data_IF_900920620259
#
_entry.id   IF_900920620259
#
_cell.length_a   1.000
_cell.length_b   1.000
_cell.length_c   1.000
_cell.angle_alpha   90.00
_cell.angle_beta   90.00
_cell.angle_gamma   90.00
#
_symmetry.space_group_name_H-M   'P 1'
#
loop_
_entity.id
_entity.type
_entity.pdbx_description
1 polymer ?
#
# COMPACT_ATOMS: atom_id res chain seq x y z
N UNK A 1 -21.80 -8.17 -1.54
CA UNK A 1 -21.17 -8.45 -0.33
C UNK A 1 -21.23 -7.65 0.76
N UNK A 2 -21.49 -8.44 1.79
CA UNK A 2 -21.06 -8.31 3.07
C UNK A 2 -19.35 -8.34 3.68
N UNK A 3 -19.23 -7.30 4.12
CA UNK A 3 -17.81 -7.38 4.55
C UNK A 3 -17.77 -7.00 6.53
N UNK A 4 -16.88 -7.62 7.33
CA UNK A 4 -17.00 -7.04 8.91
C UNK A 4 -15.26 -7.07 8.85
N UNK A 5 -15.20 -5.94 9.39
CA UNK A 5 -13.37 -5.68 9.35
C UNK A 5 -13.27 -4.79 10.39
N UNK A 6 -12.09 -4.47 10.41
CA UNK A 6 -11.37 -3.29 11.89
C UNK A 6 -11.11 -2.02 10.62
N UNK A 7 -11.33 -1.06 10.66
CA UNK A 7 -11.07 0.68 10.23
C UNK A 7 -9.41 0.43 10.37
N UNK A 8 -8.85 0.84 9.59
CA UNK A 8 -7.35 1.22 9.60
C UNK A 8 -7.16 2.63 9.61
N UNK A 9 -7.55 2.84 8.74
CA UNK A 9 -7.69 4.57 8.27
C UNK A 9 -8.49 5.45 7.61
N UNK A 10 -9.07 6.41 8.00
CA UNK A 10 -10.18 7.03 7.56
C UNK A 10 -9.72 8.24 6.44
N UNK A 11 -10.58 8.65 5.53
CA UNK A 11 -10.30 9.28 4.20
C UNK A 11 -11.75 9.99 4.10
N UNK A 12 -11.27 11.01 3.29
CA UNK A 12 -12.47 12.45 3.45
C UNK A 12 -13.62 11.68 2.60
N UNK A 13 -13.59 10.55 2.15
CA UNK A 13 -14.59 10.59 0.89
C UNK A 13 -14.65 8.50 1.24
N UNK A 14 -14.07 7.77 2.27
CA UNK A 14 -14.15 6.51 2.24
C UNK A 14 -13.64 6.08 3.65
N UNK A 15 -13.03 4.94 3.68
CA UNK A 15 -12.34 4.09 4.53
C UNK A 15 -11.44 3.19 4.24
N UNK A 16 -10.58 2.70 4.94
CA UNK A 16 -10.01 1.01 4.56
C UNK A 16 -10.21 0.58 5.62
N UNK A 17 -10.76 -1.23 5.52
CA UNK A 17 -11.17 -2.00 5.87
C UNK A 17 -10.10 -3.42 6.00
N UNK A 18 -9.59 -3.34 7.16
CA UNK A 18 -8.88 -4.71 7.32
C UNK A 18 -9.06 -6.36 8.09
N UNK A 19 -9.15 -7.62 7.51
CA UNK A 19 -9.14 -8.29 8.51
C UNK A 19 -8.69 -8.38 9.44
N UNK A 20 -8.85 -8.83 10.91
CA UNK A 20 -8.07 -9.05 12.09
C UNK A 20 -6.84 -9.70 12.03
N UNK A 21 -7.38 -10.91 11.21
CA UNK A 21 -6.48 -12.13 11.15
C UNK A 21 -6.51 -12.54 9.45
N UNK A 22 -6.11 -12.39 8.76
CA UNK A 22 -5.76 -12.46 7.61
C UNK A 22 -5.90 -14.11 7.18
N UNK A 23 -6.42 -14.76 5.94
CA UNK A 23 -7.12 -15.56 5.12
C UNK A 23 -5.66 -16.31 5.37
N UNK A 24 -4.34 -16.50 5.20
CA UNK A 24 -3.08 -17.23 5.19
C UNK A 24 -3.23 -17.21 3.64
N UNK A 25 -3.75 -16.66 2.60
CA UNK A 25 -3.60 -16.45 1.02
C UNK A 25 -2.63 -15.75 1.42
N UNK A 26 -1.25 -15.41 0.88
CA UNK A 26 -0.36 -14.28 0.47
C UNK A 26 -0.95 -13.91 -0.69
N UNK A 27 -0.81 -14.41 -1.98
CA UNK A 27 -1.66 -14.21 -3.19
C UNK A 27 -2.83 -13.03 -2.74
N UNK A 28 -3.97 -13.03 -2.03
CA UNK A 28 -4.90 -12.21 -1.76
C UNK A 28 -4.94 -11.01 -1.06
N UNK A 29 -5.49 -9.87 -0.97
CA UNK A 29 -5.58 -8.80 -0.43
C UNK A 29 -6.52 -9.34 1.13
N UNK A 30 -6.30 -8.89 1.72
CA UNK A 30 -7.10 -9.50 3.29
C UNK A 30 -7.93 -7.75 3.56
N UNK A 31 -7.49 -6.91 3.30
CA UNK A 31 -8.44 -5.82 2.90
C UNK A 31 -9.06 -4.99 1.83
N UNK A 32 -9.21 -3.47 2.10
CA UNK A 32 -10.43 -3.32 1.02
C UNK A 32 -10.58 -1.71 1.14
N UNK A 33 -10.23 -0.66 0.53
CA UNK A 33 -11.14 0.81 0.53
C UNK A 33 -12.25 0.79 0.34
N UNK A 34 -13.89 1.29 1.44
CA UNK A 34 -14.91 1.16 1.25
C UNK A 34 -15.27 2.78 0.79
N UNK A 35 -15.43 3.14 -0.09
CA UNK A 35 -15.98 4.07 -0.93
C UNK A 35 -17.38 4.75 -0.36
N UNK A 36 -17.43 5.57 0.57
CA UNK A 36 -18.75 6.37 0.93
C UNK A 36 -18.94 7.70 0.37
N UNK A 37 -18.33 8.39 -0.55
CA UNK A 37 -18.70 9.69 -1.66
C UNK A 37 -18.61 10.96 -0.45
N UNK A 38 -18.44 10.70 0.65
CA UNK A 38 -17.92 11.63 1.63
C UNK A 38 -18.21 11.30 2.47
N UNK A 39 -16.80 12.02 3.50
CA UNK A 39 -16.31 11.81 4.57
C UNK A 39 -17.16 10.97 5.45
N UNK A 40 -16.90 9.45 5.81
CA UNK A 40 -17.91 8.92 6.67
C UNK A 40 -17.48 9.18 8.36
N UNK A 41 -18.61 8.58 9.40
CA UNK A 41 -18.79 9.00 10.38
C UNK A 41 -18.58 7.25 10.75
N UNK A 42 -16.87 6.82 10.84
CA UNK A 42 -16.78 5.95 11.85
C UNK A 42 -15.36 6.42 11.99
N UNK A 43 -14.75 6.11 12.52
CA UNK A 43 -12.87 5.95 13.30
C UNK A 43 -12.10 4.81 13.37
N UNK A 44 -10.97 5.28 13.20
CA UNK A 44 -10.07 4.60 13.15
C UNK A 44 -10.25 3.36 14.68
N UNK A 45 -9.87 1.69 14.26
CA UNK A 45 -10.30 0.96 15.49
C UNK A 45 -12.06 0.55 15.46
N UNK A 46 -12.78 0.98 14.80
CA UNK A 46 -14.22 0.31 14.47
C UNK A 46 -14.31 -0.85 13.68
N UNK A 47 -14.88 -1.71 14.10
CA UNK A 47 -15.38 -2.53 13.85
C UNK A 47 -16.69 -2.56 12.78
N UNK A 48 -16.30 -2.59 11.86
CA UNK A 48 -17.80 -2.31 10.65
C UNK A 48 -18.41 -3.83 9.81
N UNK A 49 -19.93 -3.75 9.52
CA UNK A 49 -20.37 -4.39 8.93
C UNK A 49 -20.77 -3.25 7.87
N UNK A 50 -20.12 -3.74 6.76
CA UNK A 50 -20.82 -3.05 5.26
C UNK A 50 -20.89 -4.15 4.12
N UNK A 51 -22.27 -3.82 3.56
CA UNK A 51 -22.66 -4.02 2.50
C UNK A 51 -22.36 -3.27 0.75
N UNK A 52 -22.65 -3.70 -0.09
CA UNK A 52 -22.39 -3.11 -1.19
C UNK A 52 -21.75 -3.80 -2.82
N UNK A 53 -21.59 -3.44 -3.40
CA UNK A 53 -20.90 -3.60 -4.94
C UNK A 53 -19.57 -3.40 -4.49
N UNK A 54 -18.85 -4.61 -5.20
CA UNK A 54 -17.31 -3.48 -4.99
C UNK A 54 -17.33 -3.85 -7.02
N UNK A 55 -16.29 -2.99 -6.93
CA UNK A 55 -16.10 -2.30 -8.50
C UNK A 55 -14.30 -1.89 -8.53
N UNK A 56 -13.89 -1.69 -9.60
CA UNK A 56 -12.78 -1.23 -9.89
C UNK A 56 -13.00 0.54 -10.09
N UNK A 57 -11.97 1.24 -9.29
CA UNK A 57 -11.97 2.15 -9.72
C UNK A 57 -10.84 3.07 -10.03
N UNK A 58 -10.79 3.45 -11.80
CA UNK A 58 -9.82 3.73 -12.09
C UNK A 58 -9.36 5.56 -11.48
N UNK A 59 -8.35 5.83 -10.92
CA UNK A 59 -7.85 6.68 -10.55
C UNK A 59 -7.62 7.66 -11.73
N UNK A 60 -8.35 9.12 -11.85
CA UNK A 60 -7.95 9.69 -13.24
C UNK A 60 -9.14 9.44 -14.62
N UNK A 61 -9.62 8.21 -14.23
CA UNK A 61 -10.78 7.59 -15.22
C UNK A 61 -9.98 6.60 -16.36
N UNK A 62 -10.96 5.68 -16.62
CA UNK A 62 -10.47 4.72 -17.52
C UNK A 62 -9.80 4.90 -18.82
N UNK A 63 -9.48 6.20 -19.26
CA UNK A 63 -8.55 6.82 -20.25
C UNK A 63 -7.51 6.96 -19.74
N UNK A 64 -7.32 6.52 -18.84
CA UNK A 64 -5.62 6.49 -17.61
C UNK A 64 -5.09 5.22 -18.34
N UNK A 65 -3.78 5.22 -17.85
CA UNK A 65 -2.96 4.38 -17.65
C UNK A 65 -2.55 3.70 -16.52
N UNK A 66 -3.61 4.56 -15.61
CA UNK A 66 -3.25 4.15 -13.93
C UNK A 66 -4.29 2.50 -13.94
N UNK A 67 -3.61 1.76 -12.97
CA UNK A 67 -4.23 0.59 -12.81
C UNK A 67 -5.26 0.71 -11.94
N UNK A 68 -6.33 0.31 -11.67
CA UNK A 68 -7.64 0.25 -10.76
C UNK A 68 -7.08 -0.13 -9.65
N UNK A 69 -8.11 0.45 -8.61
CA UNK A 69 -7.83 0.06 -6.97
C UNK A 69 -9.55 -0.47 -6.87
N UNK A 70 -9.43 -2.04 -6.53
CA UNK A 70 -10.74 -2.66 -6.01
C UNK A 70 -11.45 -1.67 -4.66
N UNK A 71 -12.26 -1.01 -4.70
CA UNK A 71 -13.47 -0.91 -3.86
C UNK A 71 -14.63 -1.41 -3.46
N UNK A 72 -15.15 -1.29 -2.66
CA UNK A 72 -16.20 -1.58 -2.01
C UNK A 72 -17.11 -0.34 -1.97
N UNK A 73 -18.25 0.09 -2.76
CA UNK A 73 -19.08 1.19 -2.62
C UNK A 73 -20.35 0.73 -1.81
N UNK A 74 -20.16 1.62 -0.54
CA UNK A 74 -20.97 1.26 0.57
C UNK A 74 -23.08 1.96 0.36
N UNK A 75 -23.33 0.82 0.41
CA UNK A 75 -24.92 0.46 0.20
C UNK A 75 -25.59 1.05 1.79
N UNK A 76 -24.52 0.07 3.13
CA UNK A 76 -25.22 0.09 4.00
C UNK A 76 -23.59 0.02 4.92
N UNK A 77 -23.80 0.51 6.42
CA UNK A 77 -22.38 0.21 6.85
C UNK A 77 -23.46 0.69 8.39
N UNK A 78 -22.46 0.10 9.34
CA UNK A 78 -22.61 -0.43 10.27
C UNK A 78 -21.73 -0.39 11.56
N UNK A 79 -21.33 0.77 12.21
CA UNK A 79 -20.59 0.39 13.55
C UNK A 79 -20.80 -0.75 14.33
N UNK A 80 -19.94 -2.19 14.56
CA UNK A 80 -20.26 -3.25 15.70
C UNK A 80 -20.12 -2.64 17.00
N UNK A 81 -18.86 -1.84 17.10
CA UNK A 81 -17.66 -2.01 18.14
C UNK A 81 -17.07 -1.05 17.90
N UNK A 82 -15.86 -0.52 18.80
CA UNK A 82 -15.39 0.62 18.52
C UNK A 82 -14.00 0.56 19.66
N UNK A 83 -12.73 0.80 19.32
CA UNK A 83 -11.68 0.51 20.03
C UNK A 83 -10.81 -0.66 19.99
N UNK A 84 -11.16 -1.46 18.84
CA UNK A 84 -10.54 -2.52 18.53
C UNK A 84 -9.19 -2.42 18.59
N UNK A 85 -8.49 -3.57 18.18
CA UNK A 85 -6.85 -4.07 18.18
C UNK A 85 -6.90 -3.53 16.71
N UNK A 86 -6.05 -2.67 16.43
CA UNK A 86 -5.59 -3.00 14.76
C UNK A 86 -4.91 -4.44 14.18
N UNK A 87 -5.52 -4.68 12.77
CA UNK A 87 -4.31 -5.53 12.26
C UNK A 87 -2.86 -5.42 12.55
N UNK A 88 -2.65 -6.67 12.84
CA UNK A 88 -0.95 -6.31 12.84
C UNK A 88 -0.58 -6.17 11.11
N UNK A 89 0.13 -5.42 11.04
CA UNK A 89 0.86 -4.61 9.17
C UNK A 89 1.45 -5.55 8.75
N UNK A 90 1.49 -6.15 7.77
CA UNK A 90 2.63 -6.52 6.74
C UNK A 90 3.56 -6.21 6.49
N UNK A 91 4.63 -7.09 6.81
CA UNK A 91 6.09 -6.57 6.89
C UNK A 91 6.38 -6.77 5.31
N UNK A 92 7.12 -5.65 4.99
CA UNK A 92 7.94 -5.22 3.64
C UNK A 92 9.25 -5.01 3.79
N UNK A 93 10.09 -6.20 3.67
CA UNK A 93 10.97 -6.64 3.97
C UNK A 93 11.69 -7.89 4.62
N UNK A 94 13.23 -7.70 4.83
CA UNK A 94 13.52 -9.50 5.54
C UNK A 94 12.48 -10.49 6.05
N UNK A 95 12.35 -10.04 6.75
CA UNK A 95 11.63 -10.36 8.41
C UNK A 95 10.18 -10.97 7.42
N UNK A 96 9.56 -10.49 6.96
CA UNK A 96 8.29 -10.93 6.30
C UNK A 96 8.37 -11.03 4.72
N UNK A 97 7.67 -10.04 3.88
CA UNK A 97 7.06 -10.15 2.25
C UNK A 97 8.41 -9.26 1.75
N UNK A 98 9.03 -9.91 0.86
CA UNK A 98 10.35 -9.19 0.40
C UNK A 98 9.51 -8.70 -1.23
N UNK A 99 9.66 -7.73 -1.28
CA UNK A 99 9.06 -6.75 -2.72
C UNK A 99 10.00 -7.46 -3.64
N UNK A 100 9.24 -7.96 -4.94
CA UNK A 100 10.29 -8.21 -6.34
C UNK A 100 11.25 -6.81 -6.27
N UNK A 101 12.62 -7.54 -7.38
CA UNK A 101 13.17 -6.00 -7.30
C UNK A 101 13.96 -5.93 -9.24
N UNK A 102 13.34 -7.53 -9.50
CA UNK A 102 14.26 -7.37 -10.98
C UNK A 102 12.87 -7.73 -12.17
N UNK A 103 11.63 -7.53 -12.28
CA UNK A 103 10.82 -7.58 -12.80
C UNK A 103 9.08 -6.83 -12.49
N UNK A 104 9.15 -5.79 -13.02
CA UNK A 104 7.55 -4.88 -12.71
C UNK A 104 6.46 -5.94 -13.09
N UNK A 105 6.49 -6.38 -14.32
CA UNK A 105 5.42 -7.15 -15.10
C UNK A 105 6.05 -8.01 -16.64
N UNK A 106 6.23 -9.23 -16.19
CA UNK A 106 7.04 -10.11 -17.46
C UNK A 106 5.65 -10.50 -18.41
N UNK A 107 5.00 -10.44 -17.99
CA UNK A 107 3.75 -10.82 -18.93
C UNK A 107 1.91 -10.40 -18.92
N UNK A 108 2.48 -8.98 -19.11
CA UNK A 108 1.48 -8.31 -19.29
C UNK A 108 -0.06 -8.43 -18.37
N UNK A 109 -0.05 -8.51 -17.22
CA UNK A 109 -0.68 -8.59 -16.27
C UNK A 109 -1.88 -9.91 -16.81
N UNK A 110 -1.50 -11.34 -17.08
CA UNK A 110 -1.86 -12.32 -17.88
C UNK A 110 -1.69 -13.52 -16.64
N UNK A 111 -0.66 -13.76 -16.05
CA UNK A 111 -0.64 -14.81 -14.75
C UNK A 111 -0.28 -13.53 -13.65
N UNK A 112 -1.06 -14.46 -12.82
CA UNK A 112 -0.97 -13.66 -11.42
C UNK A 112 -0.24 -14.22 -10.14
N UNK A 113 1.31 -13.56 -10.48
CA UNK A 113 2.46 -13.86 -9.49
C UNK A 113 3.12 -13.02 -8.52
N UNK A 114 2.22 -12.75 -7.31
CA UNK A 114 2.66 -12.17 -6.53
C UNK A 114 4.52 -12.17 -5.91
N UNK A 115 4.57 -13.45 -6.08
CA UNK A 115 5.78 -13.44 -5.99
C UNK A 115 7.37 -12.92 -6.33
N UNK A 116 7.10 -12.97 -7.77
CA UNK A 116 8.14 -12.66 -8.67
C UNK A 116 7.91 -11.24 -9.58
N UNK A 117 6.24 -10.82 -9.23
CA UNK A 117 5.97 -9.96 -10.10
C UNK A 117 5.80 -8.41 -9.11
N UNK A 118 5.85 -7.57 -9.89
CA UNK A 118 5.94 -6.44 -8.70
C UNK A 118 4.63 -5.73 -8.60
N UNK A 119 3.93 -6.09 -9.81
CA UNK A 119 2.45 -5.07 -9.94
C UNK A 119 1.26 -6.56 -8.97
N UNK A 120 1.40 -7.14 -9.12
CA UNK A 120 0.43 -8.51 -8.16
C UNK A 120 0.97 -8.31 -7.17
N UNK A 121 2.64 -7.95 -6.81
CA UNK A 121 2.88 -8.56 -5.41
C UNK A 121 2.07 -6.83 -4.57
N UNK A 122 2.44 -5.92 -5.25
CA UNK A 122 1.19 -4.28 -5.03
C UNK A 122 -0.31 -4.93 -4.50
N UNK A 123 -0.37 -4.86 -5.67
CA UNK A 123 -2.10 -5.82 -5.78
C UNK A 123 -2.52 -6.64 -4.43
N UNK A 124 -1.47 -7.88 -4.07
CA UNK A 124 -1.69 -8.80 -3.01
C UNK A 124 -1.59 -8.25 -1.79
N UNK A 125 -1.53 -6.92 -1.45
CA UNK A 125 -1.44 -5.73 -0.44
C UNK A 125 -2.32 -5.30 -0.34
N UNK A 126 -3.32 -4.57 -1.44
CA UNK A 126 -3.67 -3.79 -1.65
C UNK A 126 -4.36 -3.34 -0.94
N UNK A 127 -4.58 -1.89 -0.31
CA UNK A 127 -5.61 -1.32 1.16
C UNK A 127 -5.10 -2.15 2.10
N UNK A 128 -4.27 -3.01 2.36
CA UNK A 128 -3.65 -3.36 3.52
C UNK A 128 -2.48 -2.70 4.48
N UNK A 129 -2.48 -2.34 5.82
CA UNK A 129 -1.78 -1.63 6.40
C UNK A 129 -0.18 -2.59 6.72
N UNK A 130 0.88 -1.87 6.42
CA UNK A 130 1.98 -2.33 5.59
C UNK A 130 3.18 -1.91 6.75
N UNK A 131 4.00 -2.01 6.93
CA UNK A 131 5.22 -2.12 7.35
C UNK A 131 6.53 -1.46 6.53
N UNK A 132 6.91 -1.17 5.88
CA UNK A 132 8.24 -0.93 5.25
C UNK A 132 9.58 -1.42 6.32
N UNK A 133 10.51 -1.91 6.07
CA UNK A 133 11.46 -2.71 7.23
C UNK A 133 12.08 -1.88 6.90
N UNK A 134 12.91 -0.95 7.90
CA UNK A 134 13.93 -0.32 7.33
C UNK A 134 14.79 0.44 6.57
N UNK A 135 13.39 1.31 6.53
CA UNK A 135 13.44 2.02 4.93
C UNK A 135 14.45 3.01 4.91
N UNK A 136 14.84 2.99 3.83
CA UNK A 136 16.20 3.82 3.00
C UNK A 136 15.81 5.13 1.46
N UNK A 137 15.91 5.91 1.64
CA UNK A 137 15.72 7.08 1.16
C UNK A 137 16.07 6.69 -0.10
N UNK A 138 15.60 6.09 -1.60
CA UNK A 138 16.50 6.33 -2.65
C UNK A 138 16.63 7.67 -3.78
N UNK A 139 15.75 8.70 -3.24
CA UNK A 139 15.46 10.31 -4.06
C UNK A 139 15.45 11.27 -2.94
N UNK A 140 15.61 11.99 -3.06
CA UNK A 140 15.14 13.38 -1.73
C UNK A 140 13.94 13.21 -1.73
N UNK A 141 13.20 13.74 -0.93
CA UNK A 141 11.33 14.59 -1.03
C UNK A 141 11.23 15.32 -2.03
N UNK A 142 10.51 14.95 -2.84
CA UNK A 142 9.81 15.65 -3.92
C UNK A 142 9.42 17.13 -3.60
N UNK A 143 8.63 17.93 -4.48
CA UNK A 143 8.03 19.15 -4.05
C UNK A 143 6.58 18.64 -3.70
N UNK A 144 6.01 17.57 -3.95
CA UNK A 144 4.81 17.34 -3.35
C UNK A 144 4.59 16.72 -1.99
N UNK A 145 6.17 16.65 -1.37
CA UNK A 145 5.70 16.00 -0.24
C UNK A 145 6.45 14.24 0.20
N UNK A 146 5.98 13.94 -1.38
CA UNK A 146 6.46 12.55 -1.33
C UNK A 146 8.22 12.18 -1.12
N UNK A 147 8.13 10.72 -0.41
CA UNK A 147 9.10 10.50 0.16
C UNK A 147 9.39 8.56 -1.36
N UNK A 148 10.82 8.61 -1.67
CA UNK A 148 10.26 7.36 -1.83
C UNK A 148 11.81 6.61 -1.61
N UNK A 149 11.07 5.27 -0.81
CA UNK A 149 12.43 4.35 -0.26
C UNK A 149 12.41 2.90 -0.96
N UNK A 150 13.30 2.28 -0.29
CA UNK A 150 13.44 0.42 0.00
C UNK A 150 13.46 0.26 1.02
N UNK A 151 13.41 -0.90 0.96
CA UNK A 151 13.02 -1.84 2.87
C UNK A 151 14.70 -2.37 2.52
N UNK A 152 15.10 -2.71 3.72
CA UNK A 152 15.98 -3.02 4.48
C UNK A 152 17.55 -2.36 4.18
N UNK A 153 16.95 -1.02 3.76
CA UNK A 153 18.38 0.06 3.55
C UNK A 153 19.12 -0.70 2.15
N UNK A 154 17.67 -1.18 1.00
CA UNK A 154 18.43 -1.45 -0.20
C UNK A 154 19.23 -3.02 -0.49
N UNK A 155 19.07 -3.74 0.82
CA UNK A 155 20.07 -5.11 0.87
C UNK A 155 19.76 -6.11 -0.45
N UNK A 156 18.05 -5.83 -1.19
CA UNK A 156 17.58 -6.61 -2.08
C UNK A 156 17.84 -5.63 -3.43
N UNK A 157 17.69 -4.52 -3.27
CA UNK A 157 17.91 -3.61 -4.94
C UNK A 157 19.38 -3.49 -4.81
N UNK A 158 20.15 -4.03 -3.79
CA UNK A 158 21.87 -3.78 -4.08
C UNK A 158 22.11 -4.43 -5.00
N UNK A 159 21.31 -5.76 -5.31
CA UNK A 159 21.15 -6.87 -6.07
C UNK A 159 20.78 -6.40 -7.41
N UNK A 160 19.87 -5.45 -7.56
CA UNK A 160 18.84 -5.06 -8.50
C UNK A 160 19.40 -3.66 -9.31
N UNK A 161 20.15 -3.24 -8.46
CA UNK A 161 20.78 -1.95 -9.45
C UNK A 161 20.88 -0.60 -8.43
N UNK A 162 21.14 -0.94 -7.03
CA UNK A 162 21.38 0.73 -5.89
C UNK A 162 22.32 0.90 -6.31
N UNK A 163 22.90 2.53 -7.01
CA UNK A 163 23.99 2.70 -6.99
C UNK A 163 24.68 2.96 -5.93
N UNK A 164 25.84 3.41 -5.51
CA UNK A 164 26.66 3.52 -4.65
C UNK A 164 26.24 5.02 -3.97
N UNK A 165 25.55 5.88 -4.54
CA UNK A 165 24.91 6.80 -3.89
C UNK A 165 23.59 6.90 -3.17
N UNK A 166 23.30 5.29 -3.61
CA UNK A 166 21.74 4.82 -2.93
C UNK A 166 20.49 5.73 -3.86
N UNK A 167 21.15 5.78 -4.84
CA UNK A 167 19.96 5.89 -6.20
C UNK A 167 19.62 4.80 -6.46
N UNK A 168 17.96 4.06 -6.87
CA UNK A 168 18.05 3.59 -8.13
C UNK A 168 18.08 3.19 -9.47
N UNK A 169 19.14 2.25 -9.85
CA UNK A 169 18.87 2.07 -11.64
C UNK A 169 17.82 1.44 -12.41
N UNK A 170 17.26 2.17 -13.04
CA UNK A 170 16.75 1.54 -13.89
C UNK A 170 16.73 0.49 -14.88
N UNK A 171 16.31 -0.57 -15.53
CA UNK A 171 16.90 -1.11 -16.66
C UNK A 171 15.34 -2.07 -17.38
N UNK A 172 15.41 -1.98 -18.76
CA UNK A 172 14.32 -1.96 -19.56
C UNK A 172 12.89 -2.99 -19.04
N UNK A 173 13.22 -3.80 -18.26
CA UNK A 173 11.92 -4.37 -17.65
C UNK A 173 11.95 -4.38 -16.29
N UNK A 174 12.76 -4.05 -15.72
CA UNK A 174 12.82 -3.87 -13.95
C UNK A 174 11.50 -2.72 -13.61
N UNK A 175 12.17 -1.47 -14.35
CA UNK A 175 11.45 -0.39 -13.39
C UNK A 175 10.79 -0.21 -12.25
N UNK A 176 12.00 -0.77 -11.22
CA UNK A 176 12.51 -0.68 -10.20
C UNK A 176 10.88 -0.97 -9.02
N UNK A 177 10.88 -2.20 -9.33
CA UNK A 177 9.29 -2.57 -8.22
C UNK A 177 9.56 -2.83 -6.53
N UNK A 178 11.34 -2.59 -6.40
CA UNK A 178 11.03 -2.34 -5.26
C UNK A 178 10.97 -0.88 -4.62
N UNK A 179 10.81 -0.61 -5.33
CA UNK A 179 10.40 1.04 -4.75
C UNK A 179 9.25 1.74 -4.70
N UNK A 180 9.01 1.80 -3.40
CA UNK A 180 7.46 1.72 -2.75
C UNK A 180 8.06 3.46 -2.14
N UNK A 181 6.56 3.97 -2.34
CA UNK A 181 6.23 5.75 -1.99
C UNK A 181 5.42 5.36 -0.93
N UNK A 182 5.89 6.80 -0.13
CA UNK A 182 5.86 7.11 0.63
C UNK A 182 5.14 8.53 0.86
N UNK A 183 3.55 8.54 0.66
CA UNK A 183 2.90 9.82 0.57
C UNK A 183 2.00 9.93 1.52
N UNK A 184 2.00 11.66 1.92
CA UNK A 184 0.40 12.33 3.05
C UNK A 184 -0.38 12.43 1.92
N UNK A 185 -1.63 11.48 2.67
CA UNK A 185 -2.92 11.54 2.12
C UNK A 185 -3.46 12.66 3.36
N UNK A 186 -3.78 14.08 2.32
CA UNK A 186 -4.05 15.09 3.48
C UNK A 186 -5.45 14.74 3.83
N UNK A 187 -6.26 13.51 3.41
CA UNK A 187 -7.69 13.06 3.79
C UNK A 187 -7.08 12.30 5.10
N UNK A 188 -6.42 11.69 5.49
CA UNK A 188 -5.36 10.64 6.24
C UNK A 188 -4.88 11.24 7.76
N UNK A 189 -3.65 11.67 7.11
CA UNK A 189 -2.88 12.13 7.80
C UNK A 189 -2.56 13.95 7.70
N UNK A 190 -2.39 14.36 8.63
CA UNK A 190 -2.20 15.93 9.01
C UNK A 190 -1.09 16.42 10.12
N UNK A 191 0.28 15.96 9.08
CA UNK A 191 1.83 16.46 9.58
C UNK A 191 2.76 17.03 8.06
N UNK A 192 3.72 17.70 8.65
CA UNK A 192 4.66 17.86 7.50
C UNK A 192 5.83 16.39 7.89
N UNK A 193 5.45 15.94 6.59
CA UNK A 193 7.20 14.87 6.17
C UNK A 193 8.41 15.57 6.26
N UNK A 194 8.89 14.92 6.77
CA UNK A 194 10.28 15.36 6.62
C UNK A 194 11.14 15.57 5.30
N UNK A 195 11.60 16.43 5.07
CA UNK A 195 12.23 16.73 4.17
C UNK A 195 13.94 16.01 4.02
N UNK A 196 13.80 14.67 3.16
CA UNK A 196 14.84 13.72 2.91
C UNK A 196 16.11 13.97 2.03
N UNK A 197 17.21 13.56 2.39
CA UNK A 197 17.95 13.28 0.73
C UNK A 197 18.13 11.96 0.36
N UNK A 198 18.66 11.60 -0.40
CA UNK A 198 19.14 10.10 -0.62
C UNK A 198 20.05 9.35 0.12
N UNK A 199 19.67 8.21 0.50
CA UNK A 199 20.37 7.62 1.56
C UNK A 199 20.05 7.72 3.10
N UNK A 200 19.20 8.51 3.23
CA UNK A 200 18.77 8.77 4.48
C UNK A 200 17.85 7.51 5.02
N UNK A 201 18.43 6.98 5.92
CA UNK A 201 17.51 6.22 7.06
C UNK A 201 16.13 6.42 7.54
N UNK A 202 14.96 5.62 7.52
CA UNK A 202 14.13 6.19 8.18
C UNK A 202 12.97 5.40 9.13
N UNK A 203 14.06 3.83 9.31
CA UNK A 203 13.56 3.04 10.17
C UNK A 203 12.72 1.98 9.80
N UNK A 204 11.78 1.61 10.22
CA UNK A 204 10.33 1.22 9.73
C UNK A 204 9.83 2.31 9.88
N UNK A 205 8.86 2.24 8.76
CA UNK A 205 7.43 3.13 8.10
C UNK A 205 6.69 2.23 8.20
N UNK A 206 5.31 2.80 8.90
CA UNK A 206 3.97 2.13 8.95
C UNK A 206 2.65 3.27 8.28
N UNK A 207 2.18 2.50 7.56
CA UNK A 207 1.00 2.87 6.82
C UNK A 207 -0.57 1.76 6.51
#
# INVERSE_FOLDING_TARGET
>A
YVVTRVVTAVDSNGFYLQAPIGDGDVATSDAVFVFTGSSPSVAVADAIAVSGPVQEFFPGGTGTRNLPTTQLRSDELEVCSSGNALPAPVILGSSGRSTPFTDIDPDALTVFDPVNDGLDFFESVEAMRVTVEDAAAVAPTNRFGEIFVVANQGAASAASGLSERGTLNIAPVDFNPEKIQIDEDTGILDFDFPSVAVGARLGDVTG
#
